data_IF_920783851252
#
_entry.id   IF_920783851252
#
_cell.length_a   1.000
_cell.length_b   1.000
_cell.length_c   1.000
_cell.angle_alpha   90.00
_cell.angle_beta   90.00
_cell.angle_gamma   90.00
#
_symmetry.space_group_name_H-M   'P 1'
#
loop_
_entity.id
_entity.type
_entity.pdbx_description
1 polymer ?
#
# COMPACT_ATOMS: atom_id res chain seq x y z
N UNK A 1 -19.93 -30.49 3.77
CA UNK A 1 -20.81 -29.74 2.70
C UNK A 1 -20.14 -30.00 1.52
N UNK A 2 -19.69 -31.15 0.40
CA UNK A 2 -19.01 -30.94 -0.94
C UNK A 2 -20.74 -30.66 -1.74
N UNK A 3 -19.65 -29.55 -2.65
CA UNK A 3 -20.22 -29.82 -4.23
C UNK A 3 -20.56 -28.09 -4.14
N UNK A 4 -20.86 -26.90 -4.06
CA UNK A 4 -21.04 -25.80 -4.28
C UNK A 4 -19.89 -25.11 -5.18
N UNK A 5 -20.24 -25.30 -6.19
CA UNK A 5 -19.58 -24.50 -7.85
C UNK A 5 -19.57 -23.42 -6.93
N UNK A 6 -18.75 -22.32 -6.74
CA UNK A 6 -19.05 -20.95 -6.42
C UNK A 6 -18.98 -20.14 -7.86
N UNK A 7 -20.25 -19.62 -8.47
CA UNK A 7 -20.37 -18.91 -9.61
C UNK A 7 -20.82 -17.53 -9.01
N UNK A 8 -19.94 -16.79 -8.75
CA UNK A 8 -20.51 -15.30 -8.35
C UNK A 8 -19.31 -14.45 -7.77
N UNK A 9 -19.08 -13.33 -7.56
CA UNK A 9 -17.83 -12.50 -7.11
C UNK A 9 -18.65 -12.63 -5.61
N UNK A 10 -17.60 -13.00 -4.75
CA UNK A 10 -17.11 -12.67 -3.39
C UNK A 10 -15.67 -13.25 -2.52
N UNK A 11 -15.86 -12.61 -1.17
CA UNK A 11 -14.81 -12.57 -0.41
C UNK A 11 -14.23 -14.07 -0.15
N UNK A 12 -12.95 -14.49 -0.09
CA UNK A 12 -12.88 -15.54 -0.19
C UNK A 12 -12.15 -16.27 1.44
N UNK A 13 -13.44 -17.32 2.07
CA UNK A 13 -12.70 -17.87 3.42
C UNK A 13 -12.29 -18.26 3.58
N UNK A 14 -11.33 -17.57 4.77
CA UNK A 14 -9.70 -18.07 5.13
C UNK A 14 -9.86 -18.91 6.61
N UNK A 15 -10.90 -19.20 7.14
CA UNK A 15 -11.11 -19.41 8.53
C UNK A 15 -10.76 -20.81 9.37
N UNK A 16 -10.46 -21.78 8.21
CA UNK A 16 -9.53 -22.38 7.69
C UNK A 16 -7.71 -22.55 7.75
N UNK A 17 -7.23 -21.39 7.64
CA UNK A 17 -5.51 -21.76 7.15
C UNK A 17 -5.13 -20.74 8.73
N UNK A 18 -3.69 -21.84 8.32
CA UNK A 18 -3.05 -21.20 9.43
C UNK A 18 -2.32 -19.72 9.72
N UNK A 19 -2.17 -18.98 11.14
CA UNK A 19 -1.36 -17.87 11.21
C UNK A 19 -0.29 -18.43 10.92
N UNK A 20 0.26 -17.52 9.80
CA UNK A 20 2.05 -17.52 9.72
C UNK A 20 2.19 -16.27 9.50
N UNK A 21 3.83 -16.02 9.56
CA UNK A 21 4.87 -14.75 8.75
C UNK A 21 4.31 -14.97 7.56
N UNK A 22 4.53 -13.37 7.27
CA UNK A 22 4.31 -12.92 6.32
C UNK A 22 4.68 -11.87 5.75
N UNK A 23 5.63 -11.43 4.88
CA UNK A 23 6.03 -10.12 4.03
C UNK A 23 6.07 -9.88 2.53
N UNK A 24 5.66 -8.84 1.94
CA UNK A 24 5.22 -8.36 0.74
C UNK A 24 6.32 -6.71 0.64
N UNK A 25 6.65 -6.75 -0.51
CA UNK A 25 7.25 -5.77 -1.23
C UNK A 25 6.90 -5.43 -2.24
N UNK A 26 6.36 -4.25 -2.68
CA UNK A 26 6.16 -3.46 -4.10
C UNK A 26 6.65 -2.09 -4.20
N UNK A 27 7.03 -1.73 -5.39
CA UNK A 27 7.60 -0.85 -5.73
C UNK A 27 6.83 0.26 -7.17
N UNK A 28 6.99 1.54 -7.03
CA UNK A 28 6.46 2.50 -8.47
C UNK A 28 7.45 3.29 -8.51
N UNK A 29 7.23 3.97 -9.62
CA UNK A 29 7.44 5.65 -10.08
C UNK A 29 6.91 6.33 -10.68
N UNK A 30 7.28 7.29 -10.01
CA UNK A 30 6.66 9.07 -10.49
C UNK A 30 7.80 9.88 -11.49
N UNK A 31 6.86 9.66 -12.83
CA UNK A 31 8.06 10.91 -13.44
C UNK A 31 7.41 11.80 -13.62
N UNK A 32 8.63 13.27 -13.42
CA UNK A 32 8.60 14.45 -13.39
C UNK A 32 9.06 14.92 -13.97
N UNK A 33 8.98 16.31 -13.98
CA UNK A 33 10.19 17.31 -14.89
C UNK A 33 11.79 17.35 -13.83
N UNK A 34 12.11 17.60 -14.65
CA UNK A 34 13.97 18.08 -14.00
C UNK A 34 13.69 19.38 -13.17
N UNK A 35 13.21 20.31 -12.82
CA UNK A 35 13.23 21.09 -12.27
C UNK A 35 12.34 20.74 -11.23
N UNK A 36 11.37 20.05 -11.51
CA UNK A 36 10.40 19.35 -9.95
C UNK A 36 11.38 18.69 -9.04
N UNK A 37 12.46 17.73 -9.84
CA UNK A 37 13.30 16.86 -9.31
C UNK A 37 14.32 17.83 -8.52
N UNK A 38 15.01 18.92 -8.86
CA UNK A 38 15.75 19.83 -8.54
C UNK A 38 15.49 20.25 -7.17
N UNK A 39 14.21 20.95 -7.59
CA UNK A 39 13.59 22.06 -6.24
C UNK A 39 13.08 20.83 -4.82
N UNK A 40 12.68 19.77 -5.48
CA UNK A 40 12.69 18.54 -3.69
C UNK A 40 13.97 18.16 -3.36
N UNK A 41 15.29 18.04 -4.26
CA UNK A 41 16.37 17.81 -4.00
C UNK A 41 17.11 19.26 -2.99
N UNK A 42 16.63 19.80 -3.33
CA UNK A 42 16.83 21.58 -2.51
C UNK A 42 16.25 21.87 -1.40
N UNK A 43 14.95 21.33 -1.39
CA UNK A 43 13.97 21.41 -0.13
C UNK A 43 13.19 22.82 -0.31
N UNK A 44 12.99 23.32 -1.79
CA UNK A 44 12.34 24.60 -2.19
C UNK A 44 11.24 24.56 -2.89
N UNK A 45 10.22 23.12 -2.15
CA UNK A 45 8.70 22.89 -2.72
C UNK A 45 8.13 24.03 -1.38
N UNK A 46 7.17 24.83 -1.99
CA UNK A 46 6.35 25.68 -1.43
C UNK A 46 5.06 24.73 -0.39
N UNK A 47 4.74 23.84 -0.43
CA UNK A 47 3.89 22.85 0.14
C UNK A 47 4.54 22.36 1.33
N UNK A 48 5.73 22.44 1.49
CA UNK A 48 6.43 21.84 2.58
C UNK A 48 7.31 20.41 1.39
N UNK A 49 7.91 19.18 2.44
CA UNK A 49 8.55 18.24 1.99
C UNK A 49 7.77 16.45 1.30
N UNK A 50 8.09 17.05 -0.09
CA UNK A 50 6.40 16.24 -0.58
C UNK A 50 7.03 14.64 -0.21
N UNK A 51 8.24 14.11 0.19
CA UNK A 51 8.78 13.02 0.31
C UNK A 51 8.41 12.15 1.85
N UNK A 52 8.69 12.72 2.87
CA UNK A 52 8.23 12.64 4.10
C UNK A 52 6.96 12.51 4.24
N UNK A 53 5.39 13.84 3.16
CA UNK A 53 4.42 13.43 3.24
C UNK A 53 3.87 12.13 2.27
N UNK A 54 4.80 11.58 1.67
CA UNK A 54 4.59 10.76 0.55
C UNK A 54 4.46 9.31 1.51
N UNK A 55 5.56 9.15 2.38
CA UNK A 55 5.88 8.11 3.32
C UNK A 55 4.46 8.02 4.66
N UNK A 56 4.03 9.03 5.08
CA UNK A 56 3.35 9.29 5.90
C UNK A 56 1.76 8.82 5.16
N UNK A 57 1.50 9.38 3.73
CA UNK A 57 0.08 9.07 3.39
C UNK A 57 0.27 7.37 2.64
N UNK A 58 1.27 6.95 2.54
CA UNK A 58 1.44 5.39 2.21
C UNK A 58 1.12 4.42 3.16
N UNK A 59 1.62 4.59 4.40
CA UNK A 59 1.54 4.12 5.69
C UNK A 59 -0.04 4.04 5.79
N UNK A 60 -0.60 5.13 5.57
CA UNK A 60 -2.08 5.11 5.82
C UNK A 60 -2.97 4.58 4.86
N UNK A 61 -2.27 5.01 3.37
CA UNK A 61 -2.94 3.93 2.33
C UNK A 61 -2.59 2.62 2.72
N UNK A 62 -2.05 1.99 3.46
CA UNK A 62 -1.64 0.17 3.64
C UNK A 62 -2.60 -0.10 4.57
N UNK A 63 -2.77 1.13 5.47
CA UNK A 63 -3.73 -0.06 6.89
C UNK A 63 -5.17 0.41 6.14
N UNK A 64 -5.74 1.31 5.31
CA UNK A 64 -6.89 0.98 4.50
C UNK A 64 -7.12 0.69 3.42
N UNK A 65 -6.29 -0.18 3.63
CA UNK A 65 -6.08 -1.28 2.02
C UNK A 65 -7.38 -1.83 1.86
N UNK A 66 -8.16 -2.76 3.15
CA UNK A 66 -9.48 -3.55 3.28
C UNK A 66 -10.26 -2.46 3.37
N UNK A 67 -10.69 -1.40 3.45
CA UNK A 67 -11.38 -0.48 3.03
C UNK A 67 -11.82 -0.09 1.26
N UNK A 68 -10.19 0.41 0.63
CA UNK A 68 -10.27 0.67 -0.60
C UNK A 68 -10.42 -0.32 -2.12
N UNK A 69 -10.20 -2.12 -1.42
CA UNK A 69 -10.05 -2.96 -1.96
C UNK A 69 -11.00 -3.78 -1.79
N UNK A 70 -12.44 -4.40 -2.90
CA UNK A 70 -13.32 -4.39 -2.32
C UNK A 70 -13.38 -6.10 -1.83
N UNK A 71 -12.51 -7.01 -2.65
CA UNK A 71 -12.25 -7.90 -1.94
C UNK A 71 -11.21 -8.64 -0.68
N UNK A 72 -10.15 -7.47 -0.21
CA UNK A 72 -9.18 -7.64 0.69
C UNK A 72 -9.80 -7.70 1.99
N UNK A 73 -9.39 -8.82 2.77
CA UNK A 73 -9.69 -9.20 3.86
C UNK A 73 -9.04 -8.20 4.72
N UNK A 74 -9.29 -7.75 6.09
CA UNK A 74 -8.70 -7.04 7.04
C UNK A 74 -8.07 -8.23 7.74
N UNK A 75 -6.57 -7.75 7.86
CA UNK A 75 -5.38 -7.88 8.16
C UNK A 75 -5.05 -7.26 9.16
N UNK A 76 -4.22 -8.02 10.38
CA UNK A 76 -3.33 -7.16 11.43
C UNK A 76 -1.91 -7.17 10.47
N UNK A 77 -2.17 -5.32 10.31
CA UNK A 77 -0.61 -5.25 9.85
C UNK A 77 0.26 -5.03 11.36
N UNK A 78 1.40 -6.04 11.47
CA UNK A 78 2.46 -5.92 12.42
C UNK A 78 3.67 -4.68 12.25
N UNK A 79 4.13 -4.63 10.90
CA UNK A 79 5.04 -3.24 10.14
C UNK A 79 4.42 -2.89 8.88
N UNK A 80 5.03 -1.25 8.73
CA UNK A 80 4.61 -1.27 7.05
C UNK A 80 5.99 0.01 7.14
N UNK A 81 6.93 0.19 5.97
CA UNK A 81 8.27 0.52 5.49
C UNK A 81 8.24 1.31 4.31
N UNK A 82 8.18 2.33 3.96
CA UNK A 82 8.05 2.99 2.74
C UNK A 82 9.66 3.97 2.52
N UNK A 83 10.09 3.80 1.39
CA UNK A 83 11.29 4.34 0.94
C UNK A 83 11.29 4.94 -0.47
N UNK A 84 12.09 5.81 -0.93
CA UNK A 84 11.77 6.28 -1.98
C UNK A 84 13.80 6.57 -2.82
N UNK A 85 13.61 6.93 -3.79
CA UNK A 85 14.82 7.13 -4.32
C UNK A 85 14.79 8.15 -5.85
N UNK A 86 15.56 9.07 -5.47
CA UNK A 86 15.68 10.50 -6.56
C UNK A 86 16.69 10.35 -7.46
#
# INVERSE_FOLDING_TARGET
MAGMKLTGIKMVDITGKDTVYREATAKGRILLHTETMERIKSGSVEKGDPLETSKIAGILATKETSRLVPMCHQIALTDVSIGHEL
#
